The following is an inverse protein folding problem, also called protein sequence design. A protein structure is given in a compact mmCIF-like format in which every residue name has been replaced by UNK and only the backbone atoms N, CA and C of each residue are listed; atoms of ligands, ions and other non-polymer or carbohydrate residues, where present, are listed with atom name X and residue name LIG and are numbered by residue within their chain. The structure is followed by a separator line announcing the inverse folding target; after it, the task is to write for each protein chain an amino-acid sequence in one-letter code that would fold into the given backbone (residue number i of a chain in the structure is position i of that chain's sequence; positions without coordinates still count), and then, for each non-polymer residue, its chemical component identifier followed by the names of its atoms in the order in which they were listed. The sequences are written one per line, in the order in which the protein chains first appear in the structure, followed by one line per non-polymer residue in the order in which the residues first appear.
data_IF_230655957312
#
_entry.id   IF_230655957312
#
_cell.length_a   1.000
_cell.length_b   1.000
_cell.length_c   1.000
_cell.angle_alpha   90.00
_cell.angle_beta   90.00
_cell.angle_gamma   90.00
#
_symmetry.space_group_name_H-M   'P 1'
#
loop_
_entity.id
_entity.type
_entity.pdbx_description
1 polymer ?
#
# COMPACT_ATOMS: atom_id res chain seq x y z
N UNK A 1 14.72 -3.38 -17.56
CA UNK A 1 13.90 -3.88 -16.68
C UNK A 1 12.86 -2.72 -16.10
N UNK A 2 12.10 -1.92 -16.67
CA UNK A 2 11.03 -1.33 -16.87
C UNK A 2 9.65 -2.25 -16.43
N UNK A 3 9.70 -3.81 -17.61
CA UNK A 3 8.58 -4.29 -17.29
C UNK A 3 8.12 -4.56 -16.10
N UNK A 4 9.21 -5.47 -15.02
CA UNK A 4 9.17 -5.85 -13.72
C UNK A 4 8.84 -4.59 -13.05
N UNK A 5 9.67 -3.58 -13.09
CA UNK A 5 9.02 -2.48 -12.11
C UNK A 5 7.51 -1.89 -12.37
N UNK A 6 7.27 -2.30 -13.90
CA UNK A 6 5.79 -1.88 -13.99
C UNK A 6 4.88 -2.88 -13.34
N UNK A 7 5.14 -4.13 -13.53
CA UNK A 7 4.50 -5.48 -12.35
C UNK A 7 4.53 -4.81 -11.22
N UNK A 8 5.53 -4.77 -10.29
CA UNK A 8 6.11 -4.33 -8.86
C UNK A 8 4.94 -3.22 -8.38
N UNK A 9 5.30 -2.08 -9.43
CA UNK A 9 4.03 -0.75 -8.88
C UNK A 9 2.48 -1.49 -9.71
N UNK A 10 2.31 -2.58 -10.10
CA UNK A 10 0.46 -2.69 -10.79
C UNK A 10 0.16 -3.47 -8.98
N UNK A 11 1.29 -4.92 -8.85
CA UNK A 11 1.12 -5.64 -7.49
C UNK A 11 0.75 -4.51 -6.25
N UNK A 12 1.81 -3.53 -6.03
CA UNK A 12 1.99 -2.31 -4.80
C UNK A 12 0.48 -1.75 -5.20
N UNK A 13 -0.26 -1.06 -6.38
CA UNK A 13 -1.65 -0.95 -6.19
C UNK A 13 -2.32 -1.41 -5.94
N UNK A 14 -2.78 -3.05 -6.19
CA UNK A 14 -3.91 -3.68 -6.06
C UNK A 14 -3.52 -3.95 -4.63
N UNK A 15 -2.83 -4.22 -4.10
CA UNK A 15 -2.44 -3.96 -2.22
C UNK A 15 -2.50 -2.62 -1.55
N UNK A 16 -2.90 -1.84 -2.14
CA UNK A 16 -2.71 -0.31 -2.04
C UNK A 16 -4.03 -0.04 -1.40
N UNK A 17 -3.74 1.10 -0.55
CA UNK A 17 -4.49 1.79 0.43
C UNK A 17 -6.03 1.33 -0.21
N UNK A 18 -6.75 1.55 -1.09
CA UNK A 18 -8.26 2.40 -1.32
C UNK A 18 -8.97 0.32 -0.79
N UNK A 19 -8.67 -0.40 -1.40
CA UNK A 19 -9.12 -1.90 -0.57
C UNK A 19 -8.82 -2.39 0.57
N UNK A 20 -7.53 -2.44 1.13
CA UNK A 20 -7.25 -2.19 2.60
C UNK A 20 -7.59 -1.70 3.16
N UNK A 21 -7.92 -0.41 3.04
CA UNK A 21 -8.75 0.52 4.24
C UNK A 21 -10.43 0.46 4.24
N UNK A 22 -10.78 -0.22 3.54
CA UNK A 22 -12.33 -0.33 3.11
C UNK A 22 -12.45 -1.97 4.28
N UNK A 23 -11.30 -2.59 4.19
CA UNK A 23 -11.26 -4.27 4.57
C UNK A 23 -11.01 -3.62 6.20
N UNK A 24 -9.75 -2.94 6.89
CA UNK A 24 -9.64 -2.17 7.79
C UNK A 24 -10.62 -2.00 8.46
N UNK A 25 -11.55 -1.18 7.57
CA UNK A 25 -12.06 -0.15 7.96
C UNK A 25 -13.70 -1.21 8.80
N UNK A 26 -13.87 -2.49 7.51
CA UNK A 26 -14.90 -3.50 8.18
C UNK A 26 -14.08 -4.23 9.75
N UNK A 27 -13.01 -4.37 9.48
CA UNK A 27 -12.45 -4.83 10.68
C UNK A 27 -12.80 -4.82 11.53
N UNK A 28 -12.51 -2.85 12.07
CA UNK A 28 -12.87 -1.70 13.07
C UNK A 28 -13.89 -1.95 13.63
N UNK A 29 -14.74 -2.16 12.95
CA UNK A 29 -16.75 -1.97 12.69
C UNK A 29 -17.33 -3.32 13.18
N UNK A 30 -16.55 -4.28 12.67
CA UNK A 30 -17.53 -5.59 13.13
C UNK A 30 -16.67 -6.30 14.07
N UNK A 31 -15.37 -6.70 13.96
CA UNK A 31 -14.57 -7.84 14.90
C UNK A 31 -14.21 -6.61 16.39
N UNK A 32 -14.02 -5.29 15.83
CA UNK A 32 -12.92 -4.83 17.17
C UNK A 32 -14.63 -3.59 18.10
N UNK A 33 -15.76 -3.53 17.34
CA UNK A 33 -16.66 -2.84 17.55
C UNK A 33 -16.63 -1.28 18.12
N UNK A 34 -15.55 -0.66 17.18
CA UNK A 34 -14.92 0.68 17.22
C UNK A 34 -16.46 1.84 17.02
N UNK A 35 -16.24 2.74 17.85
CA UNK A 35 -17.22 3.56 17.79
C UNK A 35 -16.47 4.43 16.22
N UNK A 36 -17.60 5.42 15.93
CA UNK A 36 -17.05 6.20 14.63
C UNK A 36 -16.33 7.80 15.34
N UNK A 37 -15.72 7.55 16.36
CA UNK A 37 -14.82 8.74 17.28
C UNK A 37 -13.32 7.87 16.89
N UNK A 38 -13.66 6.78 17.38
CA UNK A 38 -12.24 5.96 17.56
C UNK A 38 -11.88 5.54 15.75
N UNK A 39 -12.89 5.54 15.13
CA UNK A 39 -12.11 5.23 13.39
C UNK A 39 -11.64 6.60 12.96
N UNK A 40 -12.57 7.73 13.32
CA UNK A 40 -11.95 9.25 12.73
C UNK A 40 -10.20 9.52 13.33
N UNK A 41 -10.05 9.20 14.66
CA UNK A 41 -9.17 9.21 15.00
C UNK A 41 -8.09 8.50 14.78
N UNK A 42 -8.37 6.86 14.55
CA UNK A 42 -7.52 5.89 13.91
C UNK A 42 -7.09 6.64 12.37
N UNK A 43 -8.01 7.27 11.85
CA UNK A 43 -7.96 7.87 9.93
C UNK A 43 -7.12 8.77 10.27
N UNK A 44 -7.09 9.85 11.02
CA UNK A 44 -6.25 10.82 11.10
C UNK A 44 -4.79 10.45 11.59
N UNK A 45 -4.59 9.96 12.87
CA UNK A 45 -3.20 9.15 12.83
C UNK A 45 -3.25 8.46 11.92
N UNK A 46 -3.76 7.77 11.20
CA UNK A 46 -2.77 7.02 9.72
C UNK A 46 -2.54 7.95 8.86
N UNK A 47 -3.26 9.27 8.54
CA UNK A 47 -3.02 10.12 7.85
C UNK A 47 -1.69 10.96 8.00
N UNK A 48 -1.53 11.05 9.43
CA UNK A 48 -0.42 11.54 10.00
C UNK A 48 1.16 10.77 9.69
N UNK A 49 0.83 9.66 10.02
CA UNK A 49 1.91 8.58 9.81
C UNK A 49 2.52 8.87 8.26
N UNK A 50 1.48 8.51 7.09
CA UNK A 50 1.98 8.83 5.74
C UNK A 50 2.72 10.40 5.53
N UNK A 51 2.37 11.27 6.48
CA UNK A 51 3.35 12.50 6.55
C UNK A 51 4.09 12.00 6.99
N UNK A 52 4.63 11.56 8.25
CA UNK A 52 5.65 11.34 9.00
C UNK A 52 6.70 10.86 8.08
N UNK A 53 5.78 9.68 7.49
CA UNK A 53 6.84 8.89 6.40
C UNK A 53 7.38 9.24 5.41
N UNK A 54 6.90 10.36 4.32
CA UNK A 54 6.82 10.89 3.41
C UNK A 54 8.29 12.15 3.72
N UNK A 55 8.32 12.33 5.05
CA UNK A 55 9.27 13.24 5.61
C UNK A 55 10.60 12.31 5.99
N UNK A 56 10.62 11.42 5.95
CA UNK A 56 11.50 10.16 6.41
C UNK A 56 11.78 9.54 5.10
N UNK A 57 11.60 9.37 3.63
CA UNK A 57 11.40 8.64 2.63
C UNK A 57 13.03 9.25 2.32
N UNK A 58 13.13 10.60 2.10
CA UNK A 58 14.33 10.93 1.44
C UNK A 58 15.33 10.84 2.33
N UNK A 59 15.56 11.03 3.76
CA UNK A 59 17.08 10.27 4.23
C UNK A 59 17.00 9.24 4.46
N UNK A 60 16.49 8.18 4.30
CA UNK A 60 16.38 6.70 4.50
C UNK A 60 16.91 6.08 3.16
N UNK A 61 16.72 7.24 1.99
CA UNK A 61 16.89 6.36 0.50
C UNK A 61 18.48 6.56 0.57
N UNK A 62 18.51 7.73 1.10
CA UNK A 62 20.23 8.15 1.20
C UNK A 62 21.04 7.12 2.43
N UNK A 63 20.52 6.79 3.65
CA UNK A 63 21.16 6.10 4.32
C UNK A 63 21.37 4.84 3.92
N UNK A 64 19.78 3.89 3.11
CA UNK A 64 19.89 3.17 2.27
C UNK A 64 20.66 2.45 0.88
N UNK A 65 20.86 3.71 0.39
CA UNK A 65 21.78 3.41 -0.88
C UNK A 65 21.33 3.08 -1.65
N UNK A 66 19.80 2.62 -1.77
CA UNK A 66 19.15 2.45 -3.31
C UNK A 66 17.34 2.05 -3.01
N UNK A 67 16.65 3.11 -3.78
CA UNK A 67 15.52 2.57 -4.24
C UNK A 67 14.74 0.71 -4.07
N UNK A 68 15.74 -0.03 -4.33
CA UNK A 68 15.46 -1.42 -4.08
C UNK A 68 15.65 -1.82 -2.31
N UNK A 69 16.56 -1.09 -1.92
CA UNK A 69 16.68 -1.47 -0.27
C UNK A 69 15.18 -1.00 0.51
N UNK A 70 15.09 0.42 0.21
CA UNK A 70 14.42 1.37 0.61
C UNK A 70 12.87 0.72 0.42
N UNK A 71 12.73 0.16 -0.74
CA UNK A 71 11.07 -0.82 -1.08
C UNK A 71 10.94 -2.32 -0.23
N UNK A 72 12.40 -2.67 -0.39
CA UNK A 72 12.06 -4.00 0.39
C UNK A 72 11.97 -3.71 1.83
N UNK A 73 12.15 -2.70 2.40
CA UNK A 73 12.13 -2.20 4.07
C UNK A 73 10.68 -1.92 4.30
N UNK A 74 10.25 -1.23 3.33
CA UNK A 74 8.69 -0.54 3.11
C UNK A 74 7.57 -2.00 3.14
N UNK A 75 8.26 -2.53 2.27
CA UNK A 75 7.33 -4.00 1.77
C UNK A 75 7.51 -4.62 3.82
N UNK A 76 8.55 -4.94 4.33
CA UNK A 76 9.06 -5.74 5.58
C UNK A 76 8.16 -4.96 6.32
N UNK A 77 8.16 -3.77 6.19
CA UNK A 77 7.03 -2.99 7.44
C UNK A 77 5.87 -2.67 7.33
N UNK A 78 5.05 -2.75 5.90
CA UNK A 78 3.89 -3.24 6.24
C UNK A 78 3.80 -4.32 5.89
N UNK A 79 4.29 -5.43 6.08
CA UNK A 79 3.89 -6.48 6.51
C UNK A 79 3.82 -6.89 7.78
N UNK A 80 4.59 -6.22 8.82
CA UNK A 80 4.60 -6.18 10.24
C UNK A 80 3.17 -5.23 10.79
N UNK A 81 3.16 -4.04 9.92
CA UNK A 81 1.78 -3.72 10.20
C UNK A 81 0.33 -4.70 9.83
N UNK A 82 0.18 -5.18 9.10
CA UNK A 82 -0.62 -6.15 8.75
C UNK A 82 -0.87 -7.17 9.95
N UNK A 83 0.06 -7.73 10.10
CA UNK A 83 0.15 -8.88 10.87
C UNK A 83 0.10 -8.01 12.54
N UNK A 84 0.46 -6.87 13.10
CA UNK A 84 -0.31 -6.09 13.82
C UNK A 84 -1.91 -5.86 13.40
N UNK A 85 -2.46 -5.72 12.75
CA UNK A 85 -4.21 -5.40 12.31
C UNK A 85 -4.67 -6.95 12.69
N UNK A 86 -3.95 -7.88 12.00
CA UNK A 86 -4.63 -9.31 12.03
C UNK A 86 -4.72 -9.67 13.49
N UNK A 87 -4.12 -9.27 14.61
CA UNK A 87 -3.80 -9.79 15.69
C UNK A 87 -5.13 -8.74 16.76
N UNK A 88 -5.59 -7.27 15.89
CA UNK A 88 -6.65 -6.48 16.75
C UNK A 88 -5.42 -5.37 17.16
N UNK A 89 -3.83 -5.05 17.27
CA UNK A 89 -3.14 -3.92 17.77
C UNK A 89 -3.38 -2.95 16.51
N UNK A 90 -4.68 -2.45 16.45
CA UNK A 90 -4.75 -1.17 15.68
C UNK A 90 -3.52 0.18 15.03
N UNK A 91 -3.34 0.49 16.74
CA UNK A 91 -2.49 1.57 17.44
C UNK A 91 -1.02 1.17 16.94
N UNK A 92 -0.63 -0.15 17.30
CA UNK A 92 0.78 -0.90 17.26
C UNK A 92 0.94 -0.84 15.92
N UNK A 93 0.33 -1.21 14.76
CA UNK A 93 0.09 -1.34 13.41
C UNK A 93 0.50 -0.06 12.83
N UNK A 94 0.23 1.06 13.30
CA UNK A 94 0.51 2.52 12.65
C UNK A 94 1.94 2.60 12.75
N UNK A 95 2.78 2.03 13.59
CA UNK A 95 4.35 2.78 13.35
C UNK A 95 4.68 1.65 12.75
N UNK A 96 4.94 0.43 11.98
CA UNK A 96 5.35 0.07 10.75
C UNK A 96 5.29 0.79 9.57
N UNK A 97 4.05 1.38 9.56
CA UNK A 97 3.33 1.56 8.40
C UNK A 97 4.00 3.42 7.94
N UNK A 98 4.35 3.89 9.08
CA UNK A 98 5.08 5.23 8.84
C UNK A 98 5.70 5.14 7.92
N UNK A 99 6.80 3.82 7.70
CA UNK A 99 7.59 3.62 6.22
C UNK A 99 6.36 2.82 5.56
N UNK A 100 6.17 1.88 5.51
CA UNK A 100 5.65 0.57 5.08
C UNK A 100 4.72 1.82 4.14
N UNK A 101 3.92 2.48 4.20
CA UNK A 101 3.15 3.39 2.86
C UNK A 101 3.50 4.20 2.20
N UNK A 102 5.05 4.17 2.36
CA UNK A 102 5.83 4.88 1.28
C UNK A 102 6.57 4.79 0.05
N UNK A 103 6.16 2.92 -0.34
CA UNK A 103 6.80 1.96 -0.97
C UNK A 103 6.56 2.76 -2.65
N UNK A 104 5.47 3.28 -2.78
CA UNK A 104 5.41 3.77 -4.21
C UNK A 104 6.14 4.54 -4.44
N UNK A 105 6.22 5.91 -3.80
CA UNK A 105 7.62 6.96 -4.08
C UNK A 105 8.46 6.51 -5.14
N UNK A 106 9.16 5.46 -4.32
CA UNK A 106 11.07 5.56 -5.08
C UNK A 106 10.66 3.86 -5.98
N UNK A 107 9.54 3.02 -5.88
CA UNK A 107 9.15 2.90 -6.80
C UNK A 107 8.63 3.79 -8.58
N UNK A 108 8.39 4.76 -8.38
CA UNK A 108 7.97 5.68 -9.17
C UNK A 108 9.16 5.94 -9.87
N UNK A 109 9.42 7.36 -8.74
CA UNK A 109 10.77 7.56 -9.36
C UNK A 109 11.87 7.11 -9.90
N UNK A 110 11.87 5.31 -9.36
CA UNK A 110 12.80 4.38 -10.28
C UNK A 110 12.27 3.67 -11.64
N UNK A 111 11.30 3.97 -12.11
CA UNK A 111 10.58 3.57 -12.98
C UNK A 111 10.83 4.82 -14.17
N UNK A 112 10.62 6.06 -13.67
CA UNK A 112 10.87 7.40 -14.41
C UNK A 112 12.19 7.39 -14.57
N UNK A 113 13.08 7.11 -13.64
CA UNK A 113 14.65 7.28 -14.24
C UNK A 113 14.79 5.77 -15.38
N UNK A 114 14.35 4.84 -15.40
CA UNK A 114 14.21 3.49 -16.51
C UNK A 114 13.75 4.03 -17.53
N UNK A 115 12.77 4.93 -17.67
CA UNK A 115 12.17 5.64 -19.23
C UNK A 115 13.11 6.60 -19.52
N UNK A 116 13.52 7.60 -18.62
CA UNK A 116 14.38 8.39 -19.07
C UNK A 116 15.98 7.91 -19.93
N UNK A 117 16.29 6.94 -19.47
CA UNK A 117 17.26 5.98 -19.99
C UNK A 117 16.78 5.24 -21.60
N UNK A 118 15.57 5.10 -21.26
CA UNK A 118 15.04 4.45 -22.92
C UNK A 118 14.49 5.53 -23.66
N UNK A 119 14.67 7.06 -23.38
CA UNK A 119 14.76 8.04 -24.14
C UNK A 119 12.97 8.67 -23.93
N UNK A 120 12.02 8.00 -23.01
CA UNK A 120 10.91 8.03 -22.75
C UNK A 120 10.41 9.20 -21.91
N UNK A 121 9.88 10.16 -22.57
CA UNK A 121 9.24 11.78 -21.84
C UNK A 121 8.96 11.33 -20.08
N UNK A 122 9.35 12.34 -19.00
CA UNK A 122 8.74 12.23 -17.99
C UNK A 122 7.21 11.87 -18.20
N UNK A 123 6.72 13.38 -19.14
CA UNK A 123 5.05 12.84 -19.11
C UNK A 123 4.49 11.80 -18.98
N UNK A 124 4.98 10.81 -20.44
CA UNK A 124 4.48 9.98 -20.84
C UNK A 124 4.21 9.10 -19.96
N UNK A 125 6.19 8.77 -19.45
CA UNK A 125 5.82 7.89 -18.21
C UNK A 125 4.76 7.92 -17.16
N UNK A 126 4.73 9.39 -16.66
CA UNK A 126 3.68 9.24 -16.12
C UNK A 126 1.86 9.24 -16.45
N UNK A 127 1.78 9.35 -17.75
CA UNK A 127 0.66 8.98 -18.12
C UNK A 127 0.13 7.67 -17.92
N UNK A 128 1.51 6.76 -18.45
CA UNK A 128 1.39 5.07 -18.36
C UNK A 128 1.02 4.77 -16.64
N UNK A 129 1.85 5.14 -16.02
CA UNK A 129 1.62 4.84 -14.74
C UNK A 129 0.40 5.67 -14.72
N UNK A 130 -0.28 6.46 -14.69
CA UNK A 130 -1.45 6.63 -14.42
C UNK A 130 -2.68 5.95 -14.88
N UNK A 131 -2.23 5.64 -16.10
CA UNK A 131 -3.39 4.62 -16.64
C UNK A 131 -3.52 3.13 -16.32
N UNK A 132 -2.33 2.74 -16.15
CA UNK A 132 -1.85 1.71 -15.59
C UNK A 132 -2.28 1.08 -13.95
N UNK A 133 -2.51 2.35 -12.95
CA UNK A 133 -3.18 2.62 -11.93
C UNK A 133 -4.40 2.88 -12.03
N UNK A 134 -5.28 3.22 -13.08
CA UNK A 134 -6.77 3.21 -13.02
C UNK A 134 -7.67 1.80 -13.81
N UNK A 135 -6.40 1.27 -14.35
CA UNK A 135 -7.11 -0.39 -14.71
C UNK A 135 -6.79 -1.18 -13.46
N UNK A 136 -5.65 -1.07 -12.38
CA UNK A 136 -5.46 -2.26 -11.54
C UNK A 136 -6.76 -1.59 -10.82
N UNK A 137 -6.95 -0.19 -10.38
CA UNK A 137 -8.04 0.43 -9.08
C UNK A 137 -9.39 -0.15 -9.78
N UNK A 138 -9.83 -0.17 -11.08
CA UNK A 138 -10.81 -0.41 -11.60
C UNK A 138 -10.98 -2.54 -11.33
N UNK A 139 -10.10 -3.08 -11.26
CA UNK A 139 -10.11 -4.58 -11.50
C UNK A 139 -9.74 -5.11 -10.29
N UNK A 140 -9.27 -4.56 -9.21
CA UNK A 140 -9.21 -4.77 -7.85
C UNK A 140 -10.12 -5.24 -7.17
N UNK A 141 -11.01 -4.38 -7.03
CA UNK A 141 -12.10 -4.36 -6.51
C UNK A 141 -13.09 -6.00 -6.94
N UNK A 142 -13.06 -6.34 -8.14
CA UNK A 142 -13.71 -7.66 -8.52
C UNK A 142 -12.68 -8.76 -8.04
N UNK A 143 -11.58 -8.45 -8.04
CA UNK A 143 -10.47 -9.71 -7.27
C UNK A 143 -10.90 -9.52 -5.94
N UNK A 144 -11.30 -9.04 -5.23
CA UNK A 144 -10.80 -9.03 -3.82
C UNK A 144 -12.71 -9.65 -3.56
N UNK A 145 -13.47 -8.99 -4.63
CA UNK A 145 -15.28 -9.71 -4.19
C UNK A 145 -15.08 -11.24 -4.49
N UNK A 146 -14.34 -11.56 -5.73
CA UNK A 146 -14.30 -13.36 -5.77
C UNK A 146 -13.66 -13.65 -4.84
N UNK A 147 -12.33 -12.78 -4.48
CA UNK A 147 -11.58 -13.90 -3.41
C UNK A 147 -12.61 -14.05 -1.49
N UNK A 148 -12.96 -13.01 -1.78
CA UNK A 148 -13.94 -12.67 -0.09
C UNK A 148 -15.39 -13.81 -0.72
N UNK A 149 -15.87 -13.88 -1.49
CA UNK A 149 -16.88 -14.76 -1.90
C UNK A 149 -16.24 -16.09 -1.12
N UNK A 150 -15.05 -16.48 -2.29
CA UNK A 150 -14.75 -17.50 -2.20
C UNK A 150 -14.25 -17.51 -0.42
N UNK A 151 -13.85 -17.22 0.38
CA UNK A 151 -13.64 -17.49 1.65
C UNK A 151 -14.57 -17.41 2.80
N UNK A 152 -16.06 -16.71 2.10
CA UNK A 152 -17.11 -16.64 2.94
C UNK A 152 -17.87 -18.16 2.85
N UNK A 153 -17.70 -18.64 1.43
CA UNK A 153 -18.15 -20.19 1.49
C UNK A 153 -17.63 -21.26 1.91
N UNK A 154 -16.32 -20.44 2.84
CA UNK A 154 -15.72 -21.83 3.39
C UNK A 154 -15.72 -21.25 5.06
N UNK A 155 -16.47 -20.25 5.01
CA UNK A 155 -16.87 -20.05 6.75
C UNK A 155 -15.53 -19.45 7.35
N UNK A 156 -14.66 -18.49 6.89
CA UNK A 156 -13.88 -17.62 6.67
C UNK A 156 -13.47 -16.23 6.30
N UNK A 157 -14.71 -15.35 6.23
CA UNK A 157 -15.07 -14.08 5.78
C UNK A 157 -13.53 -13.41 5.76
N UNK A 158 -12.94 -13.42 6.54
CA UNK A 158 -11.92 -12.80 6.95
C UNK A 158 -10.43 -12.79 6.47
N UNK A 159 -10.48 -14.65 6.02
CA UNK A 159 -9.10 -14.59 5.48
C UNK A 159 -8.76 -14.68 4.19
N UNK A 160 -9.11 -13.38 3.72
CA UNK A 160 -9.06 -12.96 2.14
C UNK A 160 -7.59 -12.31 1.50
N UNK A 161 -6.61 -12.29 3.21
CA UNK A 161 -5.74 -11.52 3.42
C UNK A 161 -4.44 -12.43 4.37
#
# INVERSE_FOLDING_TARGET
RARALSVLLALQIVVDGKLLQDHISLMQMVHAGWTLGQRSLWTSAFGGAIALGGQLTKPMLTRLGSEQAFASVAHATSVLGFLSYSRGHFWLGLVPLIIGQQRRTPTISWLLAEGDALGIGRGEMLAMTANLRALVESVGPVVYAIAQRAASWQGRPTSVF
#
